data_IF_118096854219
#
_entry.id   IF_118096854219
#
_cell.length_a   1.000
_cell.length_b   1.000
_cell.length_c   1.000
_cell.angle_alpha   90.00
_cell.angle_beta   90.00
_cell.angle_gamma   90.00
#
_symmetry.space_group_name_H-M   'P 1'
#
loop_
_entity.id
_entity.type
_entity.pdbx_description
1 polymer ?
#
# COMPACT_ATOMS: atom_id res chain seq x y z
N UNK A 1 -3.47 19.99 -21.71
CA UNK A 1 -4.10 17.98 -22.11
C UNK A 1 -3.69 17.51 -21.22
N UNK A 2 -3.03 17.42 -20.23
CA UNK A 2 -1.83 16.31 -19.30
C UNK A 2 -3.22 15.90 -18.37
N UNK A 3 -3.64 17.00 -17.99
CA UNK A 3 -4.83 16.29 -16.51
C UNK A 3 -5.63 15.13 -16.30
N UNK A 4 -5.88 15.25 -17.97
CA UNK A 4 -6.55 13.85 -17.81
C UNK A 4 -6.52 12.36 -17.97
N UNK A 5 -5.22 12.17 -18.35
CA UNK A 5 -4.34 10.86 -18.17
C UNK A 5 -4.18 10.72 -16.87
N UNK A 6 -3.23 11.27 -15.76
CA UNK A 6 -3.17 10.83 -14.27
C UNK A 6 -4.38 10.24 -13.54
N UNK A 7 -5.60 11.65 -13.70
CA UNK A 7 -7.17 11.39 -13.57
C UNK A 7 -7.69 9.78 -13.87
N UNK A 8 -7.58 9.43 -14.98
CA UNK A 8 -8.00 8.04 -15.34
C UNK A 8 -6.86 6.59 -14.85
N UNK A 9 -5.71 6.94 -14.51
CA UNK A 9 -4.94 6.32 -14.18
C UNK A 9 -5.07 5.88 -12.70
N UNK A 10 -5.27 7.21 -11.85
CA UNK A 10 -5.78 6.78 -10.18
C UNK A 10 -6.58 6.32 -10.26
N UNK A 11 -7.50 6.20 -11.08
CA UNK A 11 -9.47 5.86 -10.85
C UNK A 11 -9.13 4.37 -11.45
N UNK A 12 -8.24 4.01 -12.35
CA UNK A 12 -8.23 2.39 -12.69
C UNK A 12 -7.56 2.13 -11.52
N UNK A 13 -6.35 2.25 -11.17
CA UNK A 13 -5.39 1.56 -9.73
C UNK A 13 -6.64 1.23 -8.68
N UNK A 14 -7.13 2.36 -8.02
CA UNK A 14 -8.29 2.35 -7.24
C UNK A 14 -9.42 1.75 -7.72
N UNK A 15 -9.95 1.18 -8.95
CA UNK A 15 -10.33 0.22 -9.35
C UNK A 15 -10.01 -1.10 -8.98
N UNK A 16 -9.05 -1.32 -9.11
CA UNK A 16 -8.11 -2.44 -9.01
C UNK A 16 -7.92 -2.86 -7.18
N UNK A 17 -7.78 -2.03 -6.70
CA UNK A 17 -7.48 -2.27 -5.63
C UNK A 17 -8.27 -2.36 -5.02
N UNK A 18 -9.66 -1.94 -4.81
CA UNK A 18 -11.22 -2.09 -4.51
C UNK A 18 -11.98 -3.48 -4.90
N UNK A 19 -11.59 -3.77 -6.40
CA UNK A 19 -11.53 -5.06 -6.93
C UNK A 19 -11.27 -6.20 -6.38
N UNK A 20 -10.02 -6.20 -6.25
CA UNK A 20 -9.70 -7.52 -6.15
C UNK A 20 -8.76 -8.29 -7.14
N UNK A 21 -7.71 -9.38 -6.71
CA UNK A 21 -7.87 -10.06 -8.28
C UNK A 21 -9.44 -10.50 -8.16
N UNK A 22 -9.66 -10.92 -9.97
CA UNK A 22 -10.15 -11.83 -10.07
C UNK A 22 -10.39 -13.35 -9.69
N UNK A 23 -11.47 -13.97 -9.00
CA UNK A 23 -11.17 -15.36 -8.61
C UNK A 23 -10.86 -16.02 -9.95
N UNK A 24 -9.28 -16.29 -10.10
CA UNK A 24 -8.91 -17.24 -11.16
C UNK A 24 -9.40 -18.88 -10.57
N UNK A 25 -9.77 -19.61 -10.57
CA UNK A 25 -10.61 -20.97 -10.37
C UNK A 25 -10.43 -22.11 -9.92
N UNK A 26 -8.54 -21.80 -9.44
CA UNK A 26 -7.62 -22.91 -9.18
C UNK A 26 -7.00 -22.22 -8.05
N UNK A 27 -7.57 -21.97 -6.69
CA UNK A 27 -7.01 -21.62 -5.06
C UNK A 27 -7.43 -22.32 -4.13
N UNK A 28 -6.24 -22.85 -3.29
CA UNK A 28 -6.64 -23.89 -2.18
C UNK A 28 -5.70 -22.36 -1.13
N UNK A 29 -6.93 -22.35 -0.19
CA UNK A 29 -6.72 -21.97 1.34
C UNK A 29 -5.48 -22.65 2.20
N UNK A 30 -4.64 -21.17 2.94
CA UNK A 30 -3.23 -22.18 3.55
C UNK A 30 -3.84 -21.19 4.99
N UNK A 31 -3.99 -21.70 6.37
CA UNK A 31 -3.64 -20.98 7.57
C UNK A 31 -1.66 -21.03 7.96
N UNK A 32 -1.60 -19.87 8.03
CA UNK A 32 0.31 -19.48 8.23
C UNK A 32 0.18 -19.06 9.45
N UNK A 33 -0.82 -19.29 10.54
CA UNK A 33 -0.64 -19.01 12.20
C UNK A 33 -1.05 -20.06 13.42
N UNK A 34 -0.54 -20.07 14.28
CA UNK A 34 -1.29 -20.72 15.35
C UNK A 34 -2.92 -20.26 15.76
N UNK A 35 -3.88 -20.28 15.82
CA UNK A 35 -5.31 -20.13 15.56
C UNK A 35 -5.69 -18.52 16.07
N UNK A 36 -5.12 -17.72 16.74
CA UNK A 36 -5.57 -16.58 16.97
C UNK A 36 -5.30 -15.33 16.14
N UNK A 37 -4.30 -15.47 15.47
CA UNK A 37 -4.34 -14.05 14.29
C UNK A 37 -4.17 -15.23 12.72
N UNK A 38 -4.97 -16.08 12.53
CA UNK A 38 -4.36 -16.76 11.24
C UNK A 38 -4.33 -16.29 10.52
N UNK A 39 -3.18 -15.46 9.91
CA UNK A 39 -2.78 -14.74 8.45
C UNK A 39 -3.14 -16.01 7.45
N UNK A 40 -3.88 -15.67 6.59
CA UNK A 40 -4.53 -16.49 5.10
C UNK A 40 -3.70 -15.70 3.84
N UNK A 41 -3.37 -16.82 3.27
CA UNK A 41 -2.86 -16.94 2.09
C UNK A 41 -3.61 -17.67 1.28
N UNK A 42 -4.28 -17.44 -0.30
CA UNK A 42 -4.59 -18.15 -1.17
C UNK A 42 -3.33 -18.47 -1.61
N UNK A 43 -3.64 -19.83 -2.01
CA UNK A 43 -1.90 -20.54 -3.05
C UNK A 43 -2.39 -20.94 -4.01
N UNK A 44 -2.17 -21.01 -5.31
CA UNK A 44 -2.57 -21.53 -6.84
C UNK A 44 -2.60 -23.16 -6.43
N UNK A 45 -3.25 -23.87 -6.75
CA UNK A 45 -4.17 -25.31 -6.41
C UNK A 45 -3.10 -26.00 -7.48
N UNK A 46 -2.34 -25.51 -8.37
CA UNK A 46 -1.74 -25.94 -9.45
C UNK A 46 0.10 -26.71 -8.78
N UNK A 47 0.27 -25.63 -7.95
CA UNK A 47 1.37 -26.28 -7.20
C UNK A 47 1.59 -27.32 -6.47
N UNK A 48 2.61 -27.97 -6.59
CA UNK A 48 3.04 -29.96 -5.80
C UNK A 48 2.93 -29.31 -4.64
N UNK A 49 3.13 -30.72 -3.63
CA UNK A 49 2.82 -30.92 -2.77
C UNK A 49 4.21 -30.17 -1.72
N UNK A 50 5.25 -30.58 -2.54
CA UNK A 50 6.24 -29.96 -2.12
C UNK A 50 6.90 -28.19 -2.12
N UNK A 51 5.90 -27.75 -3.53
CA UNK A 51 6.24 -26.31 -3.21
C UNK A 51 5.00 -25.30 -2.35
N UNK A 52 4.07 -26.57 -1.97
CA UNK A 52 3.14 -25.82 -1.04
C UNK A 52 3.70 -25.75 0.45
N UNK A 53 4.52 -26.90 0.85
CA UNK A 53 5.18 -27.09 1.99
C UNK A 53 6.76 -25.97 2.30
N UNK A 54 7.46 -25.86 1.02
CA UNK A 54 8.17 -24.76 0.83
C UNK A 54 7.65 -23.28 1.39
N UNK A 55 6.36 -23.57 0.45
CA UNK A 55 5.88 -21.57 0.45
C UNK A 55 5.40 -21.39 1.90
N UNK A 56 4.29 -22.21 2.26
CA UNK A 56 3.84 -22.03 4.23
C UNK A 56 5.16 -21.73 5.12
N UNK A 57 6.24 -22.73 4.80
CA UNK A 57 7.60 -22.43 5.54
C UNK A 57 7.90 -20.71 5.55
N UNK A 58 8.22 -20.78 4.40
CA UNK A 58 8.40 -19.58 3.71
C UNK A 58 7.66 -18.19 4.39
N UNK A 59 6.43 -18.30 4.09
CA UNK A 59 5.43 -17.35 4.39
C UNK A 59 5.20 -17.20 5.81
N UNK A 60 5.28 -18.14 6.56
CA UNK A 60 5.73 -18.21 8.20
C UNK A 60 6.46 -17.92 8.88
N UNK A 61 8.03 -17.52 8.58
CA UNK A 61 8.96 -16.94 8.59
C UNK A 61 9.01 -15.52 8.21
N UNK A 62 8.41 -14.71 7.31
CA UNK A 62 7.90 -13.57 7.38
C UNK A 62 7.16 -13.00 8.09
N UNK A 63 7.58 -12.37 8.74
CA UNK A 63 6.90 -10.86 9.96
C UNK A 63 6.44 -9.71 9.07
N UNK A 64 5.11 -9.64 9.09
CA UNK A 64 4.35 -8.64 8.74
C UNK A 64 5.19 -7.15 9.10
N UNK A 65 5.95 -7.08 9.95
CA UNK A 65 6.85 -5.80 9.91
C UNK A 65 7.96 -5.91 8.61
N UNK A 66 8.48 -6.81 7.38
CA UNK A 66 9.23 -6.67 6.73
C UNK A 66 8.85 -5.87 5.62
N UNK A 67 7.91 -4.28 6.16
CA UNK A 67 8.37 -3.60 5.02
C UNK A 67 9.01 -2.19 6.00
N UNK A 68 10.06 -2.71 6.46
CA UNK A 68 11.08 -1.97 7.24
C UNK A 68 11.27 -0.95 5.81
N UNK A 69 11.27 0.33 5.45
CA UNK A 69 10.87 1.16 4.41
C UNK A 69 12.59 1.40 4.14
N UNK A 70 12.76 1.41 3.17
CA UNK A 70 14.12 1.80 2.58
C UNK A 70 14.71 2.75 3.21
N UNK A 71 16.12 2.46 3.85
CA UNK A 71 16.57 3.64 4.90
C UNK A 71 16.93 4.88 3.80
N UNK A 72 16.32 6.26 4.37
CA UNK A 72 16.19 7.69 3.51
C UNK A 72 17.81 7.91 2.89
N UNK A 73 18.71 7.07 3.84
CA UNK A 73 20.49 7.51 3.06
C UNK A 73 20.50 7.27 2.00
N UNK A 74 19.75 5.93 1.48
CA UNK A 74 20.29 5.15 0.32
C UNK A 74 19.30 5.63 -1.11
N UNK A 75 18.14 5.80 -0.80
CA UNK A 75 17.15 6.58 -1.75
C UNK A 75 16.14 7.48 -1.54
N UNK A 76 16.73 8.89 -1.17
CA UNK A 76 16.64 9.99 -1.27
C UNK A 76 16.40 10.50 -2.58
N UNK A 77 14.88 10.25 -3.29
CA UNK A 77 15.68 11.07 -4.79
C UNK A 77 15.50 13.19 -4.32
N UNK A 78 16.16 13.74 -4.79
CA UNK A 78 16.57 14.84 -4.26
C UNK A 78 15.75 15.47 -5.68
N UNK A 79 14.69 15.98 -5.36
CA UNK A 79 13.70 16.98 -6.76
C UNK A 79 14.58 18.05 -7.06
N UNK A 80 14.60 17.83 -8.07
CA UNK A 80 15.41 19.69 -8.60
C UNK A 80 14.67 20.67 -8.86
N UNK A 81 14.14 21.29 -7.82
CA UNK A 81 13.43 22.61 -7.28
C UNK A 81 14.55 23.74 -7.45
N UNK A 82 14.16 24.84 -8.47
CA UNK A 82 14.98 25.67 -8.57
C UNK A 82 14.24 26.57 -7.08
N UNK A 83 15.55 27.26 -6.25
CA UNK A 83 14.87 28.00 -5.24
C UNK A 83 14.41 29.34 -5.51
N UNK A 84 14.61 30.03 -6.63
CA UNK A 84 14.04 30.91 -7.13
C UNK A 84 12.17 31.17 -7.76
N UNK A 85 11.68 29.61 -7.69
CA UNK A 85 10.68 29.49 -7.85
C UNK A 85 9.77 29.70 -6.09
N UNK A 86 8.76 30.52 -6.22
CA UNK A 86 8.03 30.96 -4.95
C UNK A 86 6.95 29.27 -5.19
N UNK A 87 6.85 28.95 -3.53
CA UNK A 87 5.89 27.87 -2.97
C UNK A 87 4.47 27.91 -3.83
N UNK A 88 4.11 27.14 -4.49
CA UNK A 88 2.40 27.48 -4.50
C UNK A 88 1.88 26.61 -3.61
N UNK A 89 0.75 27.49 -2.78
CA UNK A 89 -0.22 27.02 -1.70
C UNK A 89 -1.05 26.69 -2.70
N UNK A 90 -1.76 25.05 -2.44
CA UNK A 90 -2.99 24.82 -3.51
C UNK A 90 -3.70 24.63 -2.50
N UNK A 91 -5.33 24.98 -2.71
CA UNK A 91 -6.13 24.93 -1.54
C UNK A 91 -6.66 23.12 -1.25
N UNK A 92 -6.57 22.82 -0.36
CA UNK A 92 -7.20 21.55 -0.18
C UNK A 92 -8.75 21.30 -0.93
N UNK A 93 -8.66 20.07 -1.70
CA UNK A 93 -9.74 19.53 -2.46
C UNK A 93 -10.91 19.13 -0.86
N UNK A 94 -11.94 19.84 -1.31
CA UNK A 94 -13.23 19.42 -0.37
C UNK A 94 -13.09 17.72 -0.55
N UNK A 95 -13.35 16.69 0.36
CA UNK A 95 -13.55 15.50 0.11
C UNK A 95 -14.98 14.86 0.70
N UNK A 96 -16.05 14.74 0.34
CA UNK A 96 -17.34 14.35 1.10
C UNK A 96 -17.07 14.02 2.09
N UNK A 97 -18.15 13.82 3.38
CA UNK A 97 -18.12 13.38 4.86
C UNK A 97 -18.03 11.94 4.49
N UNK A 98 -18.46 11.03 3.90
CA UNK A 98 -17.67 9.57 3.26
C UNK A 98 -16.53 9.22 3.56
N UNK A 99 -16.12 9.97 2.89
CA UNK A 99 -14.05 9.79 2.90
C UNK A 99 -13.51 10.50 4.22
N UNK A 100 -14.27 11.59 4.93
CA UNK A 100 -13.34 12.47 6.15
C UNK A 100 -12.57 11.16 7.10
N UNK A 101 -13.98 10.17 7.20
CA UNK A 101 -13.33 9.03 8.10
C UNK A 101 -12.18 8.12 7.77
N UNK A 102 -12.79 7.86 6.35
CA UNK A 102 -10.98 7.11 6.07
C UNK A 102 -10.08 7.84 5.95
N UNK A 103 -10.19 8.72 5.38
CA UNK A 103 -8.75 9.83 5.09
C UNK A 103 -8.03 9.81 6.55
N UNK A 104 -9.03 10.05 7.59
CA UNK A 104 -8.48 10.58 8.99
C UNK A 104 -7.68 9.23 9.25
N UNK A 105 -8.22 7.75 9.39
CA UNK A 105 -7.91 6.56 9.49
C UNK A 105 -6.72 6.16 9.02
N UNK A 106 -6.38 6.84 7.72
CA UNK A 106 -5.34 6.13 6.93
C UNK A 106 -3.99 6.74 7.06
N UNK A 107 -4.39 8.04 7.46
CA UNK A 107 -3.03 9.28 7.89
C UNK A 107 -2.92 8.54 9.08
N UNK A 108 -3.86 8.40 10.00
CA UNK A 108 -3.31 8.02 11.60
C UNK A 108 -1.97 6.82 11.62
N UNK A 109 -2.77 5.85 10.49
CA UNK A 109 -1.58 4.75 10.13
C UNK A 109 -0.36 4.61 9.55
N UNK A 110 -0.34 5.74 8.42
CA UNK A 110 1.20 6.36 7.75
C UNK A 110 1.71 6.85 8.55
N UNK A 111 0.91 7.77 9.86
CA UNK A 111 1.93 8.89 10.73
C UNK A 111 2.42 7.79 11.45
N UNK A 112 1.63 6.74 12.16
CA UNK A 112 2.11 5.44 12.99
C UNK A 112 3.36 4.84 12.38
N UNK A 113 3.00 4.53 11.18
CA UNK A 113 4.47 4.20 10.43
C UNK A 113 5.54 4.74 10.01
N UNK A 114 5.49 6.10 10.12
CA UNK A 114 6.82 6.94 10.25
C UNK A 114 6.58 7.38 8.73
N UNK A 115 5.74 7.02 7.68
CA UNK A 115 5.79 7.37 6.20
C UNK A 115 5.49 8.96 5.84
N UNK A 116 4.52 9.47 6.67
CA UNK A 116 4.51 11.13 6.72
C UNK A 116 4.74 11.85 8.16
N UNK A 117 4.70 12.93 7.67
CA UNK A 117 5.03 13.63 9.38
C UNK A 117 4.23 15.15 9.21
N UNK A 118 3.84 15.78 10.06
CA UNK A 118 3.28 16.84 10.05
C UNK A 118 4.36 18.01 9.90
N UNK A 119 4.58 18.90 8.82
CA UNK A 119 5.21 19.94 8.63
C UNK A 119 4.12 21.61 8.52
N UNK A 120 4.57 22.27 9.56
CA UNK A 120 3.99 23.63 8.93
C UNK A 120 5.18 24.85 8.62
N UNK A 121 4.39 25.23 7.49
CA UNK A 121 4.99 26.19 6.49
C UNK A 121 4.30 27.73 7.10
N UNK A 122 5.64 28.67 7.19
CA UNK A 122 5.29 30.14 7.79
C UNK A 122 4.71 30.83 6.87
#
# INVERSE_FOLDING_TARGET
>A
MVLNKVSLILNLTIRMIVAGPKADQDMEYMVLGLEKLARRANIGAKFSRREKELLTKFLQEIRDEDMLGIDPNVICHKLHGEPKFKTIFKKKRNHGPEWGKIIETEIEKLKNAGFIMEFFHL
#
